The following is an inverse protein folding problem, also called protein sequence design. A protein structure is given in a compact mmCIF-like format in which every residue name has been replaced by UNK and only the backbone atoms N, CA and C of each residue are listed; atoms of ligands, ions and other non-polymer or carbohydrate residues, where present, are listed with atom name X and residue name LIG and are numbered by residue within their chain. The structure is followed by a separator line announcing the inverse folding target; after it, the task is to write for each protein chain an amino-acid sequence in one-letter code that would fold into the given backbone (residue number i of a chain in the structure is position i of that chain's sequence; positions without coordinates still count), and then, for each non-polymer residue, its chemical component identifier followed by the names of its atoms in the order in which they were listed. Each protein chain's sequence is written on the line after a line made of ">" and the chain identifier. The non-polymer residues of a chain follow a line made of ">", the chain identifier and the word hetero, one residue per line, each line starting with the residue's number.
data_IF_958467206335
#
_entry.id   IF_958467206335
#
_cell.length_a   1.000
_cell.length_b   1.000
_cell.length_c   1.000
_cell.angle_alpha   90.00
_cell.angle_beta   90.00
_cell.angle_gamma   90.00
#
_symmetry.space_group_name_H-M   'P 1'
#
loop_
_entity.id
_entity.type
_entity.pdbx_description
1 polymer ?
#
# COMPACT_ATOMS: atom_id res chain seq x y z
N UNK A 1 2.67 14.41 -30.36
CA UNK A 1 3.03 14.97 -29.23
C UNK A 1 2.36 14.66 -27.99
N UNK A 2 1.56 14.57 -27.95
CA UNK A 2 1.05 14.10 -26.33
C UNK A 2 0.83 13.25 -25.96
N UNK A 3 2.12 12.18 -26.32
CA UNK A 3 2.58 10.87 -25.44
C UNK A 3 4.00 11.43 -24.55
N UNK A 4 4.61 12.48 -24.78
CA UNK A 4 5.50 13.20 -24.14
C UNK A 4 5.50 13.60 -23.13
N UNK A 5 4.20 14.64 -22.96
CA UNK A 5 3.58 15.05 -22.18
C UNK A 5 2.99 13.98 -21.18
N UNK A 6 1.86 12.86 -21.94
CA UNK A 6 1.69 11.93 -20.73
C UNK A 6 2.87 11.04 -20.30
N UNK A 7 4.02 10.68 -20.77
CA UNK A 7 4.96 10.22 -20.21
C UNK A 7 5.70 10.97 -19.01
N UNK A 8 5.59 12.30 -19.20
CA UNK A 8 6.70 13.70 -18.03
C UNK A 8 5.18 12.99 -16.75
N UNK A 9 3.94 13.37 -17.14
CA UNK A 9 2.88 13.42 -15.94
C UNK A 9 3.42 11.85 -15.13
N UNK A 10 3.41 11.07 -15.62
CA UNK A 10 3.13 9.69 -15.16
C UNK A 10 5.00 9.34 -14.31
N UNK A 11 5.63 10.00 -15.15
CA UNK A 11 6.78 10.06 -14.57
C UNK A 11 7.01 11.20 -12.85
N UNK A 12 6.10 12.04 -13.05
CA UNK A 12 5.91 12.67 -11.98
C UNK A 12 5.43 12.47 -10.94
N UNK A 13 4.35 11.58 -10.63
CA UNK A 13 4.00 10.75 -10.32
C UNK A 13 4.42 9.72 -9.54
N UNK A 14 5.33 8.96 -10.13
CA UNK A 14 5.94 8.51 -9.77
C UNK A 14 7.63 8.36 -9.08
N UNK A 15 7.44 9.95 -9.45
CA UNK A 15 8.47 10.41 -8.16
C UNK A 15 8.39 11.09 -7.33
N UNK A 16 6.95 10.97 -7.24
CA UNK A 16 6.48 11.79 -5.68
C UNK A 16 6.05 10.33 -4.99
N UNK A 17 6.29 9.33 -5.41
CA UNK A 17 5.51 7.72 -4.87
C UNK A 17 6.81 6.90 -5.05
N UNK A 18 7.62 7.19 -3.81
CA UNK A 18 9.16 6.33 -3.66
C UNK A 18 8.66 5.23 -3.45
N UNK A 19 8.44 4.30 -4.35
CA UNK A 19 8.59 2.71 -3.71
C UNK A 19 10.19 2.30 -4.18
N UNK A 20 10.15 2.10 -2.09
CA UNK A 20 11.19 1.49 -2.47
C UNK A 20 11.57 0.11 -2.79
N UNK A 21 11.79 -0.44 -3.85
CA UNK A 21 12.45 -1.98 -3.75
C UNK A 21 13.38 -2.71 -2.50
N UNK A 22 12.38 -3.16 -1.92
CA UNK A 22 12.85 -3.92 -0.57
C UNK A 22 12.62 -5.26 -0.04
N UNK A 23 13.06 -5.80 -0.56
CA UNK A 23 13.56 -7.45 -0.13
C UNK A 23 12.27 -7.97 0.18
N UNK A 24 11.93 -9.18 -0.27
CA UNK A 24 11.21 -10.52 -0.81
C UNK A 24 10.50 -10.83 0.37
N UNK A 25 9.86 -9.88 1.48
CA UNK A 25 9.04 -10.59 2.63
C UNK A 25 7.96 -12.57 2.13
N UNK A 26 8.23 -12.94 2.18
CA UNK A 26 7.33 -14.46 2.42
C UNK A 26 6.41 -14.06 2.96
N UNK A 27 5.24 -14.43 2.02
CA UNK A 27 3.89 -14.23 1.19
C UNK A 27 2.69 -14.68 2.69
N UNK A 28 3.35 -15.20 3.98
CA UNK A 28 2.54 -16.33 4.97
C UNK A 28 1.92 -15.61 6.04
N UNK A 29 2.42 -14.21 6.20
CA UNK A 29 1.78 -13.66 7.12
C UNK A 29 0.71 -13.64 7.49
N UNK A 30 -0.61 -14.34 7.75
CA UNK A 30 -1.71 -13.52 8.39
C UNK A 30 -1.75 -12.65 9.25
N UNK A 31 -2.64 -11.80 9.28
CA UNK A 31 -2.26 -10.55 10.11
C UNK A 31 -3.82 -10.55 10.95
N UNK A 32 -3.60 -11.06 12.18
CA UNK A 32 -4.70 -11.05 12.79
C UNK A 32 -5.04 -9.45 13.37
N UNK A 33 -6.07 -8.68 13.41
CA UNK A 33 -6.62 -6.92 13.28
C UNK A 33 -7.00 -6.84 14.66
N UNK A 34 -7.49 -7.90 15.62
CA UNK A 34 -7.79 -7.54 17.14
C UNK A 34 -9.51 -7.30 17.01
N UNK A 35 -10.29 -7.42 17.94
CA UNK A 35 -11.73 -7.80 18.05
C UNK A 35 -12.68 -6.30 17.75
N UNK A 36 -12.07 -5.03 18.53
CA UNK A 36 -12.67 -3.73 18.21
C UNK A 36 -11.77 -3.14 18.21
N UNK A 37 -11.88 -2.40 16.34
CA UNK A 37 -11.55 -1.37 15.84
C UNK A 37 -12.41 -0.06 15.87
N UNK A 38 -11.91 1.04 16.34
CA UNK A 38 -12.78 2.21 15.54
C UNK A 38 -12.57 2.15 14.32
N UNK A 39 -13.99 2.39 14.03
CA UNK A 39 -13.81 3.08 12.92
C UNK A 39 -13.60 4.14 11.91
N UNK A 40 -13.16 4.82 12.41
CA UNK A 40 -12.71 6.70 12.20
C UNK A 40 -11.28 6.32 12.30
N UNK A 41 -10.75 5.78 13.39
CA UNK A 41 -9.62 5.41 13.78
C UNK A 41 -8.80 4.42 12.89
N UNK A 42 -8.92 3.93 12.48
CA UNK A 42 -8.74 2.80 11.11
C UNK A 42 -9.01 3.95 9.95
N UNK A 43 -9.82 4.38 9.32
CA UNK A 43 -9.70 5.68 8.70
C UNK A 43 -8.24 6.59 8.47
N UNK A 44 -8.21 6.98 9.89
CA UNK A 44 -7.30 8.14 10.35
C UNK A 44 -5.83 7.31 9.78
N UNK A 45 -5.71 5.68 10.74
CA UNK A 45 -4.64 5.24 10.39
C UNK A 45 -4.19 4.99 8.86
N UNK A 46 -4.96 4.49 8.01
CA UNK A 46 -4.95 4.77 6.69
C UNK A 46 -4.20 5.50 5.87
N UNK A 47 -5.08 6.77 6.34
CA UNK A 47 -4.82 7.99 6.13
C UNK A 47 -3.59 8.69 6.20
N UNK A 48 -3.10 8.52 6.81
CA UNK A 48 -1.33 8.15 7.88
C UNK A 48 -0.06 7.36 6.98
N UNK A 49 -0.57 6.32 6.22
CA UNK A 49 0.23 5.59 5.30
C UNK A 49 0.81 6.44 4.73
N UNK A 50 2.06 6.19 3.83
CA UNK A 50 3.17 6.89 3.20
C UNK A 50 1.71 5.90 1.60
N UNK A 51 2.01 7.56 1.00
CA UNK A 51 0.75 7.18 -0.29
C UNK A 51 0.82 5.85 -1.30
N UNK A 52 2.15 5.75 -1.28
CA UNK A 52 2.40 4.23 -2.19
C UNK A 52 1.66 2.85 -1.19
N UNK A 53 1.89 3.13 0.01
CA UNK A 53 1.49 1.53 0.79
C UNK A 53 0.37 1.99 1.02
N UNK A 54 -0.66 2.79 1.37
CA UNK A 54 -1.71 3.15 1.37
C UNK A 54 -2.34 2.91 0.00
N UNK A 55 -2.00 3.10 -0.93
CA UNK A 55 -2.38 2.71 -2.52
C UNK A 55 -2.89 1.32 -2.82
N UNK A 56 -1.16 0.66 -2.76
CA UNK A 56 -1.66 -0.46 -2.78
C UNK A 56 -2.54 -1.54 -1.81
N UNK A 57 -2.62 -0.76 -0.54
CA UNK A 57 -3.53 -1.30 0.71
C UNK A 57 -5.12 -1.44 0.08
N UNK A 58 -5.15 0.14 -0.13
CA UNK A 58 -6.67 0.02 -0.61
C UNK A 58 -6.94 -0.78 -2.37
N UNK A 59 -5.68 -0.89 -2.90
CA UNK A 59 -6.43 -1.64 -4.20
C UNK A 59 -6.73 -3.09 -4.08
N UNK A 60 -5.92 -3.73 -2.51
CA UNK A 60 -5.82 -5.24 -2.41
C UNK A 60 -6.74 -5.48 -1.55
N UNK A 61 -7.00 -4.75 -0.09
CA UNK A 61 -7.68 -5.31 0.81
C UNK A 61 -9.20 -4.40 0.63
N UNK A 62 -9.30 -3.09 -0.03
CA UNK A 62 -10.81 -2.59 0.14
C UNK A 62 -11.60 -2.98 -1.74
N UNK A 63 -10.92 -2.97 -2.54
CA UNK A 63 -10.98 -3.21 -3.95
C UNK A 63 -10.77 -4.51 -4.10
N UNK A 64 -9.92 -5.54 -3.83
CA UNK A 64 -10.28 -6.33 -4.48
C UNK A 64 -9.49 -7.32 -5.56
N UNK A 65 -8.50 -5.96 -5.68
CA UNK A 65 -7.30 -6.39 -6.96
C UNK A 65 -6.03 -6.79 -6.57
N UNK A 66 -5.99 -8.26 -7.63
CA UNK A 66 -4.65 -9.32 -7.41
C UNK A 66 -3.28 -8.22 -7.72
N UNK A 67 -2.46 -8.75 -7.02
CA UNK A 67 -1.04 -8.06 -7.00
C UNK A 67 -0.44 -7.74 -8.45
N UNK A 68 -1.01 -8.98 -9.09
CA UNK A 68 -0.50 -8.70 -10.67
C UNK A 68 -1.36 -7.75 -11.34
N UNK A 69 -2.67 -7.39 -11.02
CA UNK A 69 -3.45 -6.28 -11.64
C UNK A 69 -2.57 -5.17 -11.07
N UNK A 70 -2.15 -4.73 -10.04
CA UNK A 70 -2.25 -3.36 -9.04
C UNK A 70 -0.78 -3.17 -9.90
N UNK A 71 0.13 -4.36 -9.94
CA UNK A 71 1.34 -4.02 -10.73
C UNK A 71 1.20 -3.56 -11.96
N UNK A 72 0.68 -3.71 -12.78
CA UNK A 72 0.41 -3.62 -13.79
C UNK A 72 -0.36 -2.38 -14.21
N UNK A 73 -1.70 -1.78 -13.23
CA UNK A 73 -2.38 -0.59 -13.40
C UNK A 73 -0.81 0.35 -12.67
N UNK A 74 -0.20 0.54 -11.63
CA UNK A 74 0.46 2.14 -11.46
C UNK A 74 1.80 1.30 -11.71
N UNK A 75 2.24 0.12 -12.78
CA UNK A 75 3.39 0.13 -13.79
C UNK A 75 4.70 -0.42 -12.31
N UNK A 76 4.57 -0.86 -11.18
CA UNK A 76 5.57 -1.82 -10.17
C UNK A 76 5.58 -3.00 -10.39
N UNK A 77 6.37 -3.81 -9.54
CA UNK A 77 6.58 -5.23 -10.04
C UNK A 77 5.58 -5.35 -9.07
N UNK A 78 4.86 -7.30 -8.82
CA UNK A 78 4.25 -8.46 -8.56
C UNK A 78 5.18 -8.18 -7.40
N UNK A 79 6.57 -8.73 -7.15
CA UNK A 79 7.29 -8.51 -5.56
C UNK A 79 7.03 -7.27 -4.99
N UNK A 80 7.03 -5.60 -5.26
CA UNK A 80 7.18 -4.52 -4.63
C UNK A 80 5.22 -4.47 -4.62
N UNK A 81 4.11 -4.94 -5.28
CA UNK A 81 3.24 -4.94 -4.32
C UNK A 81 3.01 -6.18 -2.86
N UNK A 82 3.52 -6.84 -2.85
CA UNK A 82 3.49 -7.64 -1.76
C UNK A 82 4.18 -6.82 -0.85
N UNK A 83 5.20 -6.89 -0.91
CA UNK A 83 5.94 -5.91 0.27
C UNK A 83 5.47 -4.72 0.63
N UNK A 84 5.09 -3.91 -0.55
CA UNK A 84 4.20 -2.51 0.27
C UNK A 84 3.18 -3.18 0.93
N UNK A 85 2.29 -3.97 0.65
CA UNK A 85 0.73 -4.57 1.25
C UNK A 85 1.47 -4.84 2.71
N UNK A 86 2.25 -5.77 3.09
CA UNK A 86 3.01 -6.12 4.39
C UNK A 86 3.27 -5.00 5.08
N UNK A 87 4.23 -4.05 4.60
CA UNK A 87 4.51 -2.94 5.02
C UNK A 87 3.38 -1.87 5.42
N UNK A 88 2.07 -1.74 4.82
CA UNK A 88 0.88 -1.27 4.94
C UNK A 88 0.43 -1.86 5.96
N UNK A 89 0.37 -3.14 6.03
CA UNK A 89 -0.38 -3.79 7.56
C UNK A 89 0.48 -3.84 8.50
N UNK A 90 1.87 -4.23 8.53
CA UNK A 90 2.59 -3.50 9.50
C UNK A 90 2.31 -2.28 9.81
N UNK A 91 2.70 -1.37 9.41
CA UNK A 91 2.70 -0.11 10.17
C UNK A 91 1.13 0.40 11.17
N UNK A 92 -0.10 0.03 9.71
CA UNK A 92 -1.52 0.04 10.68
C UNK A 92 -1.29 -0.90 11.80
N UNK A 93 -1.04 -2.18 11.95
CA UNK A 93 -1.03 -2.52 12.76
C UNK A 93 -0.41 -2.14 14.40
N UNK A 94 1.00 -1.55 14.07
CA UNK A 94 1.85 -0.80 15.23
C UNK A 94 0.91 0.68 15.26
N UNK A 95 -0.04 0.70 14.25
CA UNK A 95 -0.44 2.47 14.97
C UNK A 95 -2.12 1.99 15.72
N UNK A 96 -2.50 0.81 15.50
CA UNK A 96 -3.84 0.49 15.50
C UNK A 96 -3.27 -0.47 17.59
N UNK A 97 -2.22 -1.16 17.30
CA UNK A 97 -1.72 -1.85 18.73
C UNK A 97 -1.29 -0.60 19.81
N UNK A 98 -0.71 0.48 19.28
CA UNK A 98 -0.42 1.35 20.16
C UNK A 98 -1.78 2.02 20.88
N UNK A 99 -2.87 1.74 21.15
CA UNK A 99 -4.13 2.46 21.88
C UNK A 99 -4.31 1.33 22.86
N UNK A 100 -3.83 0.16 23.10
CA UNK A 100 -3.65 -0.97 23.88
C UNK A 100 -3.01 -0.48 25.41
N UNK A 101 -2.15 0.92 25.24
CA UNK A 101 -1.52 1.06 26.27
C UNK A 101 -2.10 2.59 26.99
#
# INVERSE_FOLDING_TARGET
>A
MYTIIARIAIRKIKSQIFFEDIETIDSATIIDWGTLIDIDYLEKSIANLPVGYRTIFTLYEIEGFKHREIAELIEISGNTSKSQLFKAKKMLRETLNTLEK
#
